data_IF_479678418228
#
_entry.id   IF_479678418228
#
_cell.length_a   1.000
_cell.length_b   1.000
_cell.length_c   1.000
_cell.angle_alpha   90.00
_cell.angle_beta   90.00
_cell.angle_gamma   90.00
#
_symmetry.space_group_name_H-M   'P 1'
#
loop_
_entity.id
_entity.type
_entity.pdbx_description
1 polymer ?
#
# COMPACT_ATOMS: atom_id res chain seq x y z
N UNK A 1 -7.04 -30.76 4.85
CA UNK A 1 -6.49 -29.49 4.32
C UNK A 1 -7.20 -29.05 3.55
N UNK A 2 -8.21 -27.82 3.57
CA UNK A 2 -8.84 -27.28 2.13
C UNK A 2 -7.88 -27.00 1.35
N UNK A 3 -8.64 -27.24 -0.03
CA UNK A 3 -7.66 -26.84 -1.34
C UNK A 3 -7.28 -25.05 -1.44
N UNK A 4 -5.97 -24.46 -1.50
CA UNK A 4 -6.06 -23.01 -2.06
C UNK A 4 -6.55 -22.84 -2.81
N UNK A 5 -7.48 -21.54 -2.97
CA UNK A 5 -8.53 -21.56 -4.34
C UNK A 5 -7.87 -19.80 -4.34
N UNK A 6 -7.67 -20.03 -5.65
CA UNK A 6 -7.30 -18.02 -6.63
C UNK A 6 -8.42 -17.44 -6.64
N UNK A 7 -8.51 -16.25 -6.66
CA UNK A 7 -9.42 -15.12 -7.00
C UNK A 7 -9.11 -13.75 -6.97
N UNK A 8 -9.63 -13.21 -8.46
CA UNK A 8 -9.58 -11.87 -8.89
C UNK A 8 -10.05 -10.99 -7.43
N UNK A 9 -9.82 -9.65 -7.10
CA UNK A 9 -10.66 -8.62 -6.36
C UNK A 9 -11.85 -8.73 -7.09
N UNK A 10 -12.53 -8.21 -7.88
CA UNK A 10 -13.76 -8.55 -7.97
C UNK A 10 -14.76 -9.05 -7.62
N UNK A 11 -14.33 -10.74 -7.17
CA UNK A 11 -15.23 -11.78 -7.15
C UNK A 11 -14.98 -12.25 -5.16
N UNK A 12 -14.14 -11.45 -4.56
CA UNK A 12 -13.85 -11.54 -3.41
C UNK A 12 -14.69 -9.96 -2.54
N UNK A 13 -15.09 -9.83 -1.52
CA UNK A 13 -15.49 -8.54 -0.87
C UNK A 13 -13.90 -7.72 -0.05
N UNK A 14 -13.88 -6.82 -0.36
CA UNK A 14 -12.40 -6.03 -0.35
C UNK A 14 -13.00 -4.69 0.37
N UNK A 15 -12.26 -4.05 0.60
CA UNK A 15 -11.96 -2.61 0.43
C UNK A 15 -10.84 -1.80 0.28
N UNK A 16 -10.89 -0.98 -0.71
CA UNK A 16 -9.40 -0.06 -1.47
C UNK A 16 -9.39 1.07 -0.84
N UNK A 17 -8.06 0.85 -0.59
CA UNK A 17 -7.22 2.69 -0.18
C UNK A 17 -6.47 2.89 -0.91
N UNK A 18 -6.61 4.66 -0.33
CA UNK A 18 -5.84 5.17 -1.67
C UNK A 18 -6.54 6.08 -3.25
N UNK A 19 -5.80 6.19 -3.76
CA UNK A 19 -6.54 7.31 -5.23
C UNK A 19 -6.13 5.99 -6.13
N UNK A 20 -7.24 5.40 -7.26
CA UNK A 20 -6.37 4.47 -8.23
C UNK A 20 -7.13 4.91 -9.99
N UNK A 21 -6.93 4.04 -10.75
CA UNK A 21 -7.43 4.13 -12.01
C UNK A 21 -8.82 3.30 -12.19
N UNK A 22 -10.03 3.14 -10.97
CA UNK A 22 -10.68 2.54 -11.22
C UNK A 22 -10.51 1.08 -11.48
N UNK A 23 -9.54 0.10 -11.95
CA UNK A 23 -9.02 -1.47 -12.35
C UNK A 23 -8.88 -1.92 -10.82
N UNK A 24 -9.80 -3.09 -11.16
CA UNK A 24 -9.29 -4.18 -9.82
C UNK A 24 -9.11 -5.45 -10.58
N UNK A 25 -8.43 -5.05 -11.85
CA UNK A 25 -7.91 -6.53 -12.56
C UNK A 25 -6.70 -6.35 -13.55
N UNK A 26 -5.69 -5.79 -13.15
CA UNK A 26 -4.79 -6.10 -11.29
C UNK A 26 -5.38 -4.24 -11.09
N UNK A 27 -5.11 -4.10 -9.43
CA UNK A 27 -5.28 -3.26 -8.77
C UNK A 27 -4.07 -2.66 -8.86
N UNK A 28 -3.65 -1.28 -9.05
CA UNK A 28 -2.45 -0.59 -9.40
C UNK A 28 -2.36 0.51 -8.27
N UNK A 29 -1.50 0.16 -7.64
CA UNK A 29 -1.10 1.05 -6.34
C UNK A 29 -0.02 2.15 -6.52
N UNK A 30 -0.57 3.27 -6.59
CA UNK A 30 0.07 4.56 -7.06
C UNK A 30 0.78 5.19 -5.75
N UNK A 31 -0.06 5.43 -5.13
CA UNK A 31 0.63 6.73 -3.58
C UNK A 31 1.35 5.45 -2.33
N UNK A 32 1.63 6.12 -1.78
CA UNK A 32 2.03 5.68 -0.37
C UNK A 32 0.97 5.44 0.50
N UNK A 33 0.62 4.12 0.97
CA UNK A 33 -0.46 3.81 2.35
C UNK A 33 -1.87 3.22 0.80
N UNK A 34 -1.43 3.31 -0.46
CA UNK A 34 -2.14 2.82 -0.66
C UNK A 34 -2.31 1.22 -1.13
N UNK A 35 -3.85 0.42 -1.00
CA UNK A 35 -3.72 -0.47 -0.77
C UNK A 35 -4.92 -1.02 -0.96
N UNK A 36 -4.98 -3.03 -0.26
CA UNK A 36 -6.55 -3.13 0.09
C UNK A 36 -6.64 -3.90 1.11
N UNK A 37 -8.00 -3.87 1.45
CA UNK A 37 -8.06 -4.39 3.15
C UNK A 37 -8.83 -6.03 2.56
N UNK A 38 -8.52 -6.79 3.17
CA UNK A 38 -9.54 -7.87 3.42
C UNK A 38 -9.85 -8.59 4.36
N UNK A 39 -11.13 -9.16 5.33
CA UNK A 39 -11.38 -10.12 6.14
C UNK A 39 -11.49 -11.62 5.35
N UNK A 40 -10.80 -12.19 6.19
CA UNK A 40 -10.38 -13.76 5.75
C UNK A 40 -10.51 -14.45 7.05
N UNK A 41 -11.63 -15.70 6.53
CA UNK A 41 -11.38 -16.63 7.57
C UNK A 41 -10.80 -18.11 7.09
N UNK A 42 -9.58 -18.70 7.42
CA UNK A 42 -9.29 -19.92 6.53
C UNK A 42 -7.55 -19.63 7.61
N UNK A 43 -7.33 -21.25 7.53
CA UNK A 43 -5.67 -20.86 7.83
C UNK A 43 -4.61 -19.84 7.06
N UNK A 44 -4.36 -19.83 5.92
CA UNK A 44 -3.84 -19.32 4.93
C UNK A 44 -3.95 -18.04 4.11
N UNK A 45 -2.99 -16.98 3.66
CA UNK A 45 -3.78 -16.15 2.84
C UNK A 45 -2.11 -15.76 2.04
N UNK A 46 -2.29 -15.94 0.39
CA UNK A 46 -1.56 -15.40 -0.51
C UNK A 46 -1.87 -14.44 -1.36
N UNK A 47 -0.89 -13.76 -1.79
CA UNK A 47 -0.78 -12.58 -3.02
C UNK A 47 -0.26 -12.28 -3.81
N UNK A 48 -0.96 -12.65 -5.18
CA UNK A 48 0.11 -12.48 -6.25
C UNK A 48 -0.20 -10.92 -6.57
N UNK A 49 1.50 -10.50 -6.65
CA UNK A 49 2.08 -9.27 -7.37
C UNK A 49 2.44 -9.11 -8.39
N UNK A 50 2.42 -8.26 -9.35
CA UNK A 50 3.08 -7.95 -10.28
C UNK A 50 4.08 -6.51 -10.10
N UNK A 51 5.10 -6.14 -10.04
CA UNK A 51 5.90 -5.26 -10.20
C UNK A 51 6.86 -4.93 -11.23
N UNK A 52 7.40 -3.89 -11.61
CA UNK A 52 8.31 -3.46 -12.22
C UNK A 52 9.37 -2.41 -11.71
N UNK A 53 10.74 -1.80 -12.21
CA UNK A 53 10.89 -0.07 -11.95
C UNK A 53 12.30 -0.77 -12.93
N UNK A 54 12.29 0.68 -13.05
CA UNK A 54 14.47 0.82 -13.51
C UNK A 54 15.39 1.30 -12.27
N UNK A 55 14.74 2.26 -11.64
CA UNK A 55 15.71 2.80 -10.78
C UNK A 55 15.40 2.46 -9.14
N UNK A 56 13.74 2.74 -9.21
CA UNK A 56 13.16 2.86 -7.50
C UNK A 56 12.17 1.88 -7.59
N UNK A 57 12.98 0.84 -6.57
CA UNK A 57 11.83 -0.58 -6.35
C UNK A 57 10.69 0.00 -5.31
N UNK A 58 9.26 -0.61 -5.58
CA UNK A 58 8.45 -0.62 -4.56
C UNK A 58 8.96 -1.42 -3.51
N UNK A 59 8.06 -0.92 -2.34
CA UNK A 59 8.11 -1.22 -1.36
C UNK A 59 6.86 -1.83 -0.91
N UNK A 60 6.50 -2.76 0.14
CA UNK A 60 5.02 -2.72 0.59
C UNK A 60 4.96 -3.53 1.99
N UNK A 61 3.72 -3.45 2.27
CA UNK A 61 3.99 -3.72 3.98
C UNK A 61 2.41 -4.74 4.12
N UNK A 62 2.35 -5.92 5.24
CA UNK A 62 1.34 -6.20 5.26
C UNK A 62 0.95 -6.02 6.81
N UNK A 63 -0.49 -5.71 7.09
CA UNK A 63 -0.75 -5.61 8.82
C UNK A 63 -1.71 -7.25 9.06
N UNK A 64 -1.60 -7.62 9.86
CA UNK A 64 -2.82 -8.97 10.00
C UNK A 64 -3.23 -8.40 11.69
N UNK A 65 -5.12 -8.02 11.98
CA UNK A 65 -5.64 -7.59 13.07
C UNK A 65 -5.02 -6.17 14.04
N UNK A 66 -4.34 -5.62 13.04
CA UNK A 66 -4.11 -4.38 13.28
C UNK A 66 -2.59 -4.36 13.94
N UNK A 67 -1.77 -5.02 13.60
CA UNK A 67 -0.15 -5.38 13.76
C UNK A 67 0.35 -5.43 12.73
N UNK A 68 1.40 -4.41 12.97
CA UNK A 68 2.28 -4.73 11.58
C UNK A 68 2.99 -6.15 11.40
N UNK A 69 3.07 -6.93 10.44
CA UNK A 69 3.46 -8.43 10.43
C UNK A 69 4.66 -8.58 9.36
N UNK A 70 4.64 -7.75 8.23
CA UNK A 70 6.19 -8.13 7.49
C UNK A 70 5.70 -7.01 6.11
N UNK A 71 7.28 -6.35 6.01
CA UNK A 71 7.88 -5.82 4.89
C UNK A 71 8.38 -6.29 3.53
N UNK A 72 8.25 -6.03 2.60
CA UNK A 72 9.30 -6.53 1.43
C UNK A 72 9.07 -5.90 0.86
N UNK A 73 10.49 -6.08 -0.07
CA UNK A 73 10.65 -5.23 -1.41
C UNK A 73 9.77 -6.33 -2.43
N UNK A 74 9.30 -5.35 -3.22
CA UNK A 74 8.83 -5.97 -4.38
C UNK A 74 9.90 -6.60 -5.58
N UNK A 75 9.65 -7.78 -5.92
CA UNK A 75 10.09 -8.43 -7.26
C UNK A 75 10.18 -7.99 -8.49
N UNK A 76 10.84 -7.81 -9.68
CA UNK A 76 10.52 -7.98 -10.75
C UNK A 76 9.67 -9.13 -11.49
N UNK A 77 8.67 -8.61 -11.75
CA UNK A 77 8.14 -9.58 -12.35
C UNK A 77 6.60 -9.65 -11.50
N UNK A 78 6.07 -11.19 -11.50
CA UNK A 78 4.94 -11.72 -10.77
C UNK A 78 5.32 -12.61 -9.50
N UNK A 79 5.03 -12.46 -8.76
CA UNK A 79 5.43 -13.12 -6.97
C UNK A 79 3.85 -13.52 -6.84
N UNK A 80 4.48 -14.69 -6.07
CA UNK A 80 3.36 -15.09 -4.99
C UNK A 80 3.74 -15.34 -3.65
N UNK A 81 3.07 -14.30 -2.76
CA UNK A 81 3.75 -13.93 -1.41
C UNK A 81 2.57 -14.53 -0.88
N UNK A 82 3.60 -15.26 0.73
CA UNK A 82 2.41 -15.83 1.53
C UNK A 82 2.40 -14.49 2.91
N UNK A 83 1.42 -14.13 3.37
CA UNK A 83 0.95 -13.41 4.08
C UNK A 83 0.83 -14.11 5.61
N UNK A 84 -0.03 -14.92 5.37
CA UNK A 84 0.22 -16.15 6.49
C UNK A 84 -0.11 -17.25 6.36
N UNK A 85 0.76 -18.17 7.20
CA UNK A 85 0.41 -20.03 7.14
C UNK A 85 -0.04 -20.84 8.82
N UNK A 86 -1.04 -21.33 8.12
CA UNK A 86 -1.38 -22.21 9.56
C UNK A 86 -1.64 -21.55 11.03
N UNK A 87 -2.51 -20.48 10.69
CA UNK A 87 -3.40 -19.40 11.79
C UNK A 87 -4.95 -20.77 11.88
N UNK A 88 -5.42 -20.24 13.34
CA UNK A 88 -6.63 -20.31 13.21
C UNK A 88 -7.49 -20.44 12.14
N UNK A 89 -8.11 -21.17 11.43
CA UNK A 89 -9.31 -21.17 10.12
C UNK A 89 -10.40 -21.52 10.53
N UNK A 90 -11.23 -20.69 12.03
CA UNK A 90 -12.46 -20.54 12.44
C UNK A 90 -11.79 -18.92 12.80
N UNK A 91 -10.63 -18.37 12.87
CA UNK A 91 -11.17 -17.10 13.28
C UNK A 91 -11.01 -16.18 12.29
N UNK A 92 -11.74 -14.98 11.93
CA UNK A 92 -11.36 -13.93 11.10
C UNK A 92 -10.47 -12.78 11.18
N UNK A 93 -9.62 -13.35 10.19
CA UNK A 93 -8.32 -12.26 10.16
C UNK A 93 -8.50 -10.96 9.82
N UNK A 94 -8.49 -9.40 9.62
CA UNK A 94 -8.82 -8.38 9.07
C UNK A 94 -6.81 -8.36 8.70
N UNK A 95 -7.07 -8.24 7.44
CA UNK A 95 -5.31 -8.02 6.91
C UNK A 95 -5.60 -6.87 5.70
N UNK A 96 -4.30 -6.01 6.06
CA UNK A 96 -4.43 -4.60 5.61
C UNK A 96 -2.77 -4.86 4.17
N UNK A 97 -2.94 -4.52 3.49
CA UNK A 97 -1.82 -4.86 2.37
C UNK A 97 -1.51 -3.68 1.54
N UNK A 98 -0.55 -2.51 2.06
CA UNK A 98 -0.09 -1.42 1.31
C UNK A 98 0.93 -1.46 0.99
N UNK A 99 1.09 -0.33 -0.11
CA UNK A 99 2.39 0.21 -0.67
C UNK A 99 3.38 1.47 0.24
N UNK A 100 4.44 0.86 0.58
CA UNK A 100 5.03 1.79 1.45
C UNK A 100 5.93 2.88 0.59
N UNK A 101 5.58 3.22 -0.75
CA UNK A 101 6.83 3.82 -1.40
C UNK A 101 5.70 5.08 -1.53
N UNK A 102 6.20 6.10 -2.26
CA UNK A 102 5.21 7.09 -2.65
C UNK A 102 5.53 6.31 -4.38
N UNK A 103 4.23 7.21 -5.47
CA UNK A 103 4.61 7.06 -6.58
C UNK A 103 5.93 7.91 -6.97
N UNK A 104 6.74 7.37 -8.28
CA UNK A 104 8.38 7.31 -8.54
C UNK A 104 8.16 8.11 -9.86
N UNK A 105 7.80 9.71 -9.78
CA UNK A 105 7.58 10.28 -10.66
C UNK A 105 8.66 10.20 -11.68
N UNK A 106 10.09 10.21 -11.48
CA UNK A 106 11.62 9.93 -12.04
C UNK A 106 11.78 8.63 -12.73
N UNK A 107 10.62 7.63 -12.09
CA UNK A 107 10.66 5.84 -12.41
C UNK A 107 9.37 6.39 -12.85
N UNK A 108 9.10 6.44 -13.87
CA UNK A 108 7.41 5.80 -15.00
C UNK A 108 7.41 4.16 -14.80
N UNK A 109 8.58 3.73 -15.10
CA UNK A 109 8.19 1.88 -14.91
C UNK A 109 8.58 1.67 -13.60
N UNK A 110 8.27 2.31 -12.30
CA UNK A 110 8.04 1.80 -10.99
C UNK A 110 6.79 1.61 -10.76
N UNK A 111 5.94 0.40 -10.89
CA UNK A 111 4.67 -0.13 -10.88
C UNK A 111 4.87 -1.26 -10.05
N UNK A 112 3.32 -0.89 -9.01
CA UNK A 112 3.16 -2.40 -8.04
C UNK A 112 1.90 -2.82 -8.13
N UNK A 113 1.39 -4.12 -8.47
CA UNK A 113 -0.21 -4.52 -8.88
C UNK A 113 -0.55 -5.59 -7.90
N UNK A 114 -2.05 -5.41 -7.51
CA UNK A 114 -2.29 -6.79 -6.44
C UNK A 114 -3.09 -7.66 -7.99
N UNK A 115 -2.94 -8.47 -8.26
CA UNK A 115 -3.69 -9.42 -9.28
C UNK A 115 -4.33 -10.09 -8.56
N UNK A 116 -3.86 -10.56 -7.67
CA UNK A 116 -5.29 -11.94 -7.19
C UNK A 116 -4.42 -11.97 -5.60
N UNK A 117 -5.80 -12.68 -5.09
CA UNK A 117 -5.65 -13.04 -3.44
C UNK A 117 -5.89 -14.32 -3.24
N UNK A 118 -5.54 -15.82 -2.65
CA UNK A 118 -6.09 -16.51 -2.72
C UNK A 118 -6.04 -17.18 -0.79
N UNK A 119 -6.70 -18.07 -0.82
CA UNK A 119 -7.00 -18.67 0.71
C UNK A 119 -7.67 -19.87 0.90
N UNK A 120 -7.42 -21.18 1.73
CA UNK A 120 -8.03 -22.43 2.08
C UNK A 120 -9.54 -22.04 2.18
N UNK A 121 -9.55 -20.58 2.61
CA UNK A 121 -10.95 -20.19 3.01
C UNK A 121 -11.83 -19.62 2.79
N UNK A 122 -12.38 -18.61 3.13
CA UNK A 122 -13.57 -17.39 2.60
C UNK A 122 -13.25 -15.87 3.11
N UNK A 123 -13.22 -15.13 2.21
CA UNK A 123 -13.46 -13.69 2.47
C UNK A 123 -14.83 -13.63 2.89
N UNK A 124 -14.51 -12.27 3.83
CA UNK A 124 -16.03 -11.73 4.60
C UNK A 124 -15.84 -10.51 4.36
N UNK A 125 -17.09 -10.00 4.17
CA UNK A 125 -17.60 -8.06 4.39
C UNK A 125 -16.24 -7.48 4.96
N UNK A 126 -15.83 -6.38 4.55
CA UNK A 126 -14.69 -4.84 5.52
C UNK A 126 -15.87 -4.87 5.46
N UNK A 127 -16.28 -4.05 6.61
CA UNK A 127 -16.79 -2.65 7.10
C UNK A 127 -16.27 -1.28 6.56
N UNK A 128 -17.52 -1.03 6.42
CA UNK A 128 -17.12 0.92 5.52
C UNK A 128 -16.54 1.66 6.65
N UNK A 129 -16.05 2.99 7.29
CA UNK A 129 -15.52 3.77 8.23
C UNK A 129 -16.48 5.02 7.58
N UNK A 130 -16.88 5.71 8.95
CA UNK A 130 -17.90 6.83 8.73
C UNK A 130 -16.64 7.98 8.37
N UNK A 131 -15.85 7.80 9.23
CA UNK A 131 -14.22 8.78 8.10
C UNK A 131 -12.96 8.31 7.40
N UNK A 132 -13.39 9.19 6.54
CA UNK A 132 -12.75 9.06 5.28
C UNK A 132 -11.41 10.63 5.51
N UNK A 133 -10.39 10.32 5.72
CA UNK A 133 -9.36 11.11 5.82
C UNK A 133 -7.68 11.44 4.93
N UNK A 134 -7.89 12.15 3.91
CA UNK A 134 -6.96 12.83 2.88
C UNK A 134 -5.95 13.36 3.40
N UNK A 135 -4.75 13.02 3.34
CA UNK A 135 -3.48 13.04 3.63
C UNK A 135 -2.30 13.83 2.18
N UNK A 136 -2.47 15.41 2.50
CA UNK A 136 -1.67 16.14 0.83
C UNK A 136 -0.24 16.50 1.56
N UNK A 137 0.24 16.40 0.92
CA UNK A 137 1.54 17.19 1.36
C UNK A 137 3.16 16.61 0.42
N UNK A 138 4.46 16.44 1.17
CA UNK A 138 5.50 16.40 0.13
C UNK A 138 6.21 14.82 0.74
N UNK A 139 7.32 15.01 1.31
CA UNK A 139 8.10 13.70 2.15
C UNK A 139 8.02 13.38 2.67
N UNK A 140 7.68 13.97 3.88
CA UNK A 140 7.26 13.80 5.43
C UNK A 140 5.53 13.21 5.05
N UNK A 141 4.96 13.31 4.74
CA UNK A 141 3.71 12.51 4.37
C UNK A 141 3.91 11.15 3.44
N UNK A 142 4.61 11.37 2.59
CA UNK A 142 5.37 10.22 1.65
C UNK A 142 5.82 9.01 2.62
N UNK A 143 5.97 9.32 3.49
CA UNK A 143 6.80 8.46 4.81
C UNK A 143 8.32 8.30 4.53
N UNK A 144 8.83 9.39 3.49
CA UNK A 144 10.66 9.36 3.51
C UNK A 144 11.40 9.17 4.68
N UNK A 145 12.25 8.45 4.51
CA UNK A 145 13.23 8.28 6.63
C UNK A 145 12.35 8.07 7.16
N UNK A 146 11.46 7.36 7.09
CA UNK A 146 10.49 7.20 8.91
C UNK A 146 11.55 6.04 9.28
N UNK A 147 12.12 5.20 8.33
CA UNK A 147 12.46 3.87 9.14
C UNK A 147 14.40 3.65 8.85
N UNK A 148 14.85 5.00 8.82
CA UNK A 148 15.72 4.96 8.09
C UNK A 148 16.71 5.32 9.08
N UNK A 149 18.03 4.71 9.79
CA UNK A 149 18.87 5.11 10.54
C UNK A 149 18.97 6.92 11.09
N UNK A 150 19.15 7.36 12.19
CA UNK A 150 19.34 8.64 12.27
C UNK A 150 20.88 9.41 12.01
N UNK A 151 20.75 10.12 11.06
CA UNK A 151 21.98 11.14 10.26
C UNK A 151 21.92 9.81 9.25
N UNK A 152 21.09 8.99 8.53
CA UNK A 152 21.30 8.99 7.08
C UNK A 152 20.54 9.74 6.37
N UNK A 153 21.00 10.00 5.08
CA UNK A 153 21.22 11.00 4.16
C UNK A 153 20.41 10.35 2.83
N UNK A 154 20.96 9.35 2.63
CA UNK A 154 20.63 8.46 1.19
C UNK A 154 19.08 8.39 1.02
N UNK A 155 18.51 8.80 -0.11
CA UNK A 155 17.60 8.93 -0.84
C UNK A 155 16.97 7.77 -1.43
N UNK A 156 16.51 6.24 -0.65
CA UNK A 156 16.75 5.41 -1.75
C UNK A 156 15.07 4.68 -1.22
N UNK A 157 14.35 4.18 -1.70
CA UNK A 157 13.05 2.92 -1.34
C UNK A 157 13.04 2.43 -0.03
N UNK A 158 13.86 1.79 -0.04
CA UNK A 158 13.73 1.37 1.84
C UNK A 158 13.90 2.31 2.37
N UNK A 159 13.88 3.08 2.82
CA UNK A 159 13.67 4.16 3.92
C UNK A 159 12.37 4.48 4.32
N UNK A 160 11.25 4.30 3.04
CA UNK A 160 10.24 4.94 3.12
C UNK A 160 8.90 3.91 4.00
N UNK A 161 8.23 4.27 4.52
CA UNK A 161 7.06 3.65 5.00
C UNK A 161 6.03 3.96 5.29
N UNK A 162 5.15 3.36 5.36
CA UNK A 162 3.76 3.98 5.47
C UNK A 162 3.22 3.42 6.74
N UNK A 163 3.79 2.38 7.35
CA UNK A 163 3.71 2.13 8.63
C UNK A 163 3.93 3.01 9.76
N UNK A 164 5.04 3.56 9.92
CA UNK A 164 5.97 4.12 10.61
C UNK A 164 5.20 6.12 10.74
N UNK A 165 4.56 6.01 9.09
CA UNK A 165 4.09 7.31 8.14
C UNK A 165 3.01 7.93 9.38
N UNK A 166 2.74 9.24 9.93
CA UNK A 166 1.90 10.12 10.92
C UNK A 166 0.59 9.46 9.96
N UNK A 167 0.32 9.84 8.73
CA UNK A 167 -1.17 9.63 8.20
C UNK A 167 -1.41 8.28 8.53
N UNK A 168 -1.29 7.15 8.07
CA UNK A 168 -1.67 6.18 8.63
C UNK A 168 -1.81 6.10 10.49
N UNK A 169 -0.71 6.25 10.92
CA UNK A 169 -0.94 6.28 12.36
C UNK A 169 -2.24 7.26 13.18
N UNK A 170 -2.22 8.05 12.05
CA UNK A 170 -3.80 9.06 12.52
C UNK A 170 -4.73 8.52 12.14
N UNK A 171 -4.91 7.92 10.95
CA UNK A 171 -6.17 6.84 10.49
C UNK A 171 -6.33 6.19 11.04
N UNK A 172 -5.40 5.02 11.99
CA UNK A 172 -5.98 3.91 12.43
C UNK A 172 -6.40 4.55 13.92
N UNK A 173 -5.51 5.49 14.52
CA UNK A 173 -5.85 5.86 15.67
C UNK A 173 -7.81 6.61 15.67
N UNK A 174 -8.03 7.44 14.43
CA UNK A 174 -9.19 7.91 14.29
C UNK A 174 -10.54 6.35 13.84
N UNK A 175 -9.69 5.40 13.27
CA UNK A 175 -10.58 4.15 13.17
C UNK A 175 -11.36 4.78 11.14
N UNK A 176 -10.31 5.32 10.95
CA UNK A 176 -10.77 6.34 9.41
C UNK A 176 -10.13 4.99 7.94
N UNK A 177 -10.83 5.60 6.82
CA UNK A 177 -9.92 5.33 5.72
C UNK A 177 -9.52 6.28 5.56
N UNK A 178 -7.86 5.62 4.70
CA UNK A 178 -6.91 7.14 4.61
C UNK A 178 -7.05 7.30 2.98
N UNK A 179 -6.85 8.19 2.88
CA UNK A 179 -6.40 8.53 1.49
C UNK A 179 -4.64 9.14 1.35
N UNK A 180 -3.43 8.85 0.64
CA UNK A 180 -2.59 9.94 0.62
C UNK A 180 -2.26 10.34 -0.89
N UNK A 181 -1.56 11.45 -1.15
CA UNK A 181 -1.64 12.32 -2.10
C UNK A 181 -0.35 13.07 -2.01
N UNK A 182 1.12 12.41 -2.34
CA UNK A 182 2.34 13.29 -1.63
C UNK A 182 3.49 13.05 -2.34
N UNK A 183 4.32 14.16 -2.78
CA UNK A 183 5.35 13.43 -3.55
C UNK A 183 6.20 13.95 -2.80
N UNK A 184 7.36 13.33 -2.70
CA UNK A 184 8.91 14.02 -2.01
C UNK A 184 9.54 15.32 -3.02
N UNK A 185 9.84 16.58 -2.29
CA UNK A 185 10.18 17.15 -3.02
C UNK A 185 9.34 18.63 -3.67
N UNK A 186 8.23 18.13 -3.15
CA UNK A 186 6.81 19.19 -4.20
C UNK A 186 6.25 20.04 -3.18
N UNK A 187 6.37 21.21 -3.57
CA UNK A 187 4.92 21.84 -2.87
C UNK A 187 3.82 22.49 -3.13
N UNK A 188 3.25 23.68 -2.55
CA UNK A 188 2.16 24.18 -2.93
C UNK A 188 2.47 24.39 -4.74
N UNK A 189 3.19 25.31 -4.54
CA UNK A 189 3.55 26.81 -5.49
C UNK A 189 4.71 26.06 -6.47
N UNK A 190 5.98 25.17 -5.82
CA UNK A 190 7.11 24.49 -6.71
C UNK A 190 8.08 23.98 -5.71
N UNK A 191 8.59 23.13 -5.90
CA UNK A 191 9.38 22.39 -5.60
C UNK A 191 10.36 22.35 -4.26
N UNK A 192 11.44 21.78 -4.06
CA UNK A 192 12.59 22.05 -2.70
C UNK A 192 13.37 23.11 -3.64
N UNK A 193 13.71 22.97 -4.86
CA UNK A 193 14.71 23.76 -5.65
C UNK A 193 14.31 24.76 -6.60
N UNK A 194 12.87 25.52 -6.01
CA UNK A 194 12.06 26.13 -6.80
C UNK A 194 11.68 26.25 -8.17
N UNK A 195 11.96 24.13 -8.77
CA UNK A 195 11.77 23.63 -9.66
C UNK A 195 9.88 24.10 -9.99
N UNK A 196 9.46 24.73 -10.51
CA UNK A 196 8.10 25.25 -10.93
C UNK A 196 6.94 24.17 -11.66
N UNK A 197 7.49 22.86 -12.16
CA UNK A 197 6.64 21.85 -12.43
C UNK A 197 6.52 20.69 -11.18
N UNK A 198 7.55 21.18 -10.11
CA UNK A 198 7.09 20.21 -9.08
C UNK A 198 6.10 20.59 -8.18
N UNK A 199 5.17 20.61 -8.52
CA UNK A 199 3.93 21.00 -7.09
C UNK A 199 2.44 19.69 -7.19
N UNK A 200 1.65 19.56 -6.29
CA UNK A 200 0.79 18.90 -5.99
C UNK A 200 0.08 19.19 -6.54
N UNK A 201 -0.71 20.64 -5.87
CA UNK A 201 -2.15 21.08 -7.48
C UNK A 201 -2.15 20.51 -8.01
N UNK A 202 -1.16 20.92 -9.89
CA UNK A 202 -1.80 20.26 -11.07
C UNK A 202 -1.58 18.88 -11.28
N UNK A 203 -1.13 17.95 -10.10
CA UNK A 203 -1.37 16.31 -10.47
C UNK A 203 -2.50 15.88 -9.28
N UNK A 204 -2.92 16.93 -8.54
CA UNK A 204 -3.99 16.64 -7.52
C UNK A 204 -5.58 15.76 -8.14
N UNK A 205 -5.96 16.33 -9.28
CA UNK A 205 -6.82 15.82 -10.08
C UNK A 205 -6.87 14.88 -10.80
N UNK A 206 -5.77 14.63 -10.91
CA UNK A 206 -5.35 13.25 -12.22
C UNK A 206 -5.63 11.98 -11.35
#
# INVERSE_FOLDING_TARGET
MSEVKRYTLPEVPHLVHGRTNGSLTPLTLFWTAAGLELNVRGSELWVEFTADWDIHEPWYSFMVNGEFFSRRMAQKGTERVCVFRGMDPEKVKNVRIFKDTQAMNADPESVLQINAVETDGEFLPVPERNLKIEFIGDSITSGEGDIGAKAETDWISMFFSAENNYAVMVSRALNADIRVSSQSGWGVCCGWNNAPNSAIPPIYGQ
#
